data_IF_970765181191
#
_entry.id   IF_970765181191
#
_cell.length_a   1.000
_cell.length_b   1.000
_cell.length_c   1.000
_cell.angle_alpha   90.00
_cell.angle_beta   90.00
_cell.angle_gamma   90.00
#
_symmetry.space_group_name_H-M   'P 1'
#
loop_
_entity.id
_entity.type
_entity.pdbx_description
1 polymer ?
#
# COMPACT_ATOMS: atom_id res chain seq x y z
N UNK A 1 5.94 9.57 13.11
CA UNK A 1 7.29 8.99 12.42
C UNK A 1 7.98 8.53 11.84
N UNK A 2 8.39 7.97 13.15
CA UNK A 2 8.79 6.26 12.73
C UNK A 2 8.33 5.53 11.86
N UNK A 3 7.18 5.40 11.57
CA UNK A 3 6.32 4.19 10.88
C UNK A 3 6.68 4.60 9.24
N UNK A 4 6.51 6.14 9.05
CA UNK A 4 6.32 6.55 7.91
C UNK A 4 7.81 6.25 7.12
N UNK A 5 8.83 6.49 7.86
CA UNK A 5 10.24 6.55 7.99
C UNK A 5 10.66 5.05 7.58
N UNK A 6 10.07 4.12 8.18
CA UNK A 6 10.02 2.80 7.84
C UNK A 6 10.05 2.24 6.96
N UNK A 7 8.41 3.07 6.13
CA UNK A 7 8.06 2.49 5.08
C UNK A 7 8.36 3.29 4.19
N UNK A 8 9.21 4.61 4.04
CA UNK A 8 10.05 5.67 3.10
C UNK A 8 11.14 4.33 2.49
N UNK A 9 12.34 3.73 3.82
CA UNK A 9 12.90 3.17 3.82
C UNK A 9 12.77 1.34 2.79
N UNK A 10 11.55 0.85 3.18
CA UNK A 10 11.27 -0.12 2.38
C UNK A 10 11.21 0.28 0.95
N UNK A 11 10.24 0.93 0.68
CA UNK A 11 10.17 2.09 -0.39
C UNK A 11 11.17 2.24 -1.30
N UNK A 12 12.56 2.35 -0.83
CA UNK A 12 13.27 2.98 -1.11
C UNK A 12 14.51 1.48 -1.48
N UNK A 13 14.26 0.80 -0.43
CA UNK A 13 14.94 -1.02 -1.12
C UNK A 13 14.89 -1.74 -1.65
N UNK A 14 12.85 -1.40 -2.15
CA UNK A 14 12.55 -2.13 -3.38
C UNK A 14 12.30 -1.27 -4.74
N UNK A 15 12.22 -0.45 -4.70
CA UNK A 15 12.23 0.85 -6.35
C UNK A 15 13.13 1.70 -6.46
N UNK A 16 13.53 1.66 -5.48
CA UNK A 16 14.63 2.65 -5.77
C UNK A 16 14.78 4.07 -5.23
N UNK A 17 13.50 4.39 -5.32
CA UNK A 17 13.39 6.15 -5.02
C UNK A 17 13.33 6.50 -3.65
N UNK A 18 13.46 7.49 -3.59
CA UNK A 18 13.40 8.36 -2.41
C UNK A 18 12.15 9.14 -1.83
N UNK A 19 11.78 9.18 -0.75
CA UNK A 19 10.66 9.19 -0.61
C UNK A 19 10.49 11.06 0.62
N UNK A 20 9.20 11.70 0.16
CA UNK A 20 9.18 13.06 0.89
C UNK A 20 7.77 12.76 1.77
N UNK A 21 7.35 13.42 2.79
CA UNK A 21 6.04 12.85 3.16
C UNK A 21 5.45 14.53 2.97
N UNK A 22 3.96 14.29 2.77
CA UNK A 22 3.05 15.87 2.56
C UNK A 22 1.65 15.39 3.02
N UNK A 23 1.19 16.29 3.77
CA UNK A 23 -0.10 16.42 3.99
C UNK A 23 -0.91 16.38 2.91
N UNK A 24 -0.92 15.53 2.20
CA UNK A 24 -1.88 15.67 0.51
C UNK A 24 -4.06 15.42 0.94
N UNK A 25 -3.77 14.44 2.28
CA UNK A 25 -5.64 14.71 2.58
C UNK A 25 -5.66 14.94 4.36
N UNK A 26 -5.90 16.14 4.40
CA UNK A 26 -6.11 16.39 6.11
C UNK A 26 -7.62 15.74 6.50
N UNK A 27 -8.47 15.25 5.66
CA UNK A 27 -10.03 15.26 6.03
C UNK A 27 -10.62 13.83 5.13
N UNK A 28 -10.50 12.92 5.25
CA UNK A 28 -11.60 11.92 4.80
C UNK A 28 -12.91 11.59 4.74
N UNK A 29 -13.28 12.48 5.38
CA UNK A 29 -14.69 12.25 5.85
C UNK A 29 -15.60 11.92 4.78
N UNK A 30 -15.43 12.66 3.71
CA UNK A 30 -15.96 12.54 2.53
C UNK A 30 -16.33 11.26 1.56
N UNK A 31 -15.40 9.99 2.64
CA UNK A 31 -15.71 8.71 2.26
C UNK A 31 -16.09 8.01 3.05
N UNK A 32 -16.52 8.23 3.87
CA UNK A 32 -17.25 7.71 5.57
C UNK A 32 -18.76 7.22 4.85
N UNK A 33 -18.83 5.87 5.12
CA UNK A 33 -20.22 5.11 5.31
C UNK A 33 -20.67 4.62 6.55
N UNK A 34 -21.61 5.59 7.10
CA UNK A 34 -22.36 5.30 8.51
C UNK A 34 -22.99 4.11 8.32
N UNK A 35 -23.65 2.84 7.33
CA UNK A 35 -23.93 1.70 7.75
C UNK A 35 -22.72 0.56 7.95
N UNK A 36 -21.67 1.00 7.17
CA UNK A 36 -20.58 0.21 7.10
C UNK A 36 -19.74 0.52 8.70
N UNK A 37 -19.54 1.25 9.19
CA UNK A 37 -18.42 2.12 9.97
C UNK A 37 -17.31 1.87 9.42
N UNK A 38 -17.05 1.96 8.19
CA UNK A 38 -15.73 1.88 7.13
C UNK A 38 -15.56 3.03 6.53
N UNK A 39 -14.59 3.28 6.07
CA UNK A 39 -14.50 4.36 4.93
C UNK A 39 -14.11 3.58 3.54
N UNK A 40 -14.80 4.18 2.17
CA UNK A 40 -14.36 3.56 1.08
C UNK A 40 -13.31 4.03 0.36
N UNK A 41 -12.09 3.41 0.60
CA UNK A 41 -10.95 3.47 -0.09
C UNK A 41 -10.57 4.04 -1.66
N UNK A 42 -12.07 3.83 -2.61
CA UNK A 42 -11.73 4.18 -3.99
C UNK A 42 -12.10 5.71 -4.13
N UNK A 43 -12.93 6.10 -3.56
CA UNK A 43 -12.92 7.50 -3.03
C UNK A 43 -11.64 8.30 -2.79
N UNK A 44 -11.44 7.66 -1.41
CA UNK A 44 -9.60 7.83 -0.83
C UNK A 44 -9.20 8.54 -2.07
N UNK A 45 -8.79 6.76 -2.68
CA UNK A 45 -7.95 7.30 -4.09
C UNK A 45 -8.26 8.43 -5.09
N UNK A 46 -9.46 8.77 -5.52
CA UNK A 46 -10.12 9.54 -6.15
C UNK A 46 -9.48 10.87 -6.07
N UNK A 47 -9.90 10.98 -4.52
CA UNK A 47 -8.85 12.19 -3.91
C UNK A 47 -7.23 12.65 -4.22
N UNK A 48 -6.91 11.53 -3.89
CA UNK A 48 -5.56 11.33 -4.04
C UNK A 48 -4.68 11.55 -5.20
N UNK A 49 -5.75 11.13 -6.34
CA UNK A 49 -4.89 10.94 -7.85
C UNK A 49 -5.34 12.55 -8.37
N UNK A 50 -6.21 13.45 -7.98
CA UNK A 50 -6.29 14.72 -8.44
C UNK A 50 -5.50 15.60 -7.84
N UNK A 51 -4.66 15.04 -6.43
CA UNK A 51 -3.66 16.20 -5.84
C UNK A 51 -2.30 15.52 -6.23
N UNK A 52 -2.26 15.05 -7.05
CA UNK A 52 -0.59 14.63 -6.90
C UNK A 52 0.54 15.45 -7.66
N UNK A 53 1.00 15.73 -6.73
CA UNK A 53 2.21 16.56 -6.99
C UNK A 53 3.16 16.42 -8.14
N UNK A 54 3.04 17.67 -9.32
CA UNK A 54 4.09 17.11 -10.28
C UNK A 54 5.54 17.23 -10.39
N UNK A 55 6.09 17.27 -9.33
CA UNK A 55 7.53 16.50 -9.17
C UNK A 55 7.48 14.96 -8.51
N UNK A 56 6.33 14.34 -8.65
CA UNK A 56 5.99 12.79 -7.71
C UNK A 56 5.63 12.08 -8.86
N UNK A 57 6.58 10.92 -8.84
CA UNK A 57 6.33 9.85 -9.78
C UNK A 57 5.28 9.32 -9.08
N UNK A 58 4.93 8.54 -7.59
CA UNK A 58 3.77 7.70 -7.48
C UNK A 58 3.22 8.32 -5.93
N UNK A 59 2.10 8.25 -5.64
CA UNK A 59 2.10 9.10 -4.18
C UNK A 59 1.20 7.82 -3.35
N UNK A 60 1.85 7.11 -2.36
CA UNK A 60 1.10 6.18 -0.96
C UNK A 60 0.91 6.84 0.02
N UNK A 61 -0.61 6.76 0.74
CA UNK A 61 -0.94 7.24 1.48
C UNK A 61 -1.07 6.17 2.27
N UNK A 62 -0.97 6.45 3.62
CA UNK A 62 -1.07 5.92 4.65
C UNK A 62 -1.98 6.03 5.50
N UNK A 63 -2.96 5.46 5.62
CA UNK A 63 -3.93 5.86 6.69
C UNK A 63 -4.70 4.53 7.94
N UNK A 64 -5.56 4.82 9.02
CA UNK A 64 -5.64 4.40 10.11
C UNK A 64 -6.88 4.04 10.04
N UNK A 65 -8.34 3.86 8.94
CA UNK A 65 -8.99 3.67 9.56
C UNK A 65 -9.73 2.47 8.77
N UNK A 66 -11.03 2.06 8.77
CA UNK A 66 -11.05 0.82 8.20
C UNK A 66 -11.58 0.79 6.92
N UNK A 67 -10.56 0.62 5.97
CA UNK A 67 -11.12 0.73 4.54
C UNK A 67 -12.19 -0.83 3.56
N UNK A 68 -12.72 -0.71 2.76
CA UNK A 68 -13.64 -1.22 2.14
C UNK A 68 -13.64 -0.81 0.81
N UNK A 69 -14.18 -2.23 0.13
CA UNK A 69 -14.50 -1.48 -1.47
C UNK A 69 -15.98 -2.54 -1.25
N UNK A 70 -17.61 -1.54 -2.40
CA UNK A 70 -18.31 -2.25 -2.00
C UNK A 70 -18.22 -3.64 -2.44
N UNK A 71 -17.68 -4.40 -2.68
CA UNK A 71 -17.93 -6.22 -3.49
C UNK A 71 -17.13 -6.96 -2.47
N UNK A 72 -16.32 -5.91 -1.49
CA UNK A 72 -15.80 -6.49 -0.19
C UNK A 72 -16.07 -6.33 1.13
N UNK A 73 -15.53 -7.16 2.18
CA UNK A 73 -16.05 -6.98 3.28
C UNK A 73 -14.91 -5.65 4.25
N UNK A 74 -13.59 -5.77 3.47
CA UNK A 74 -12.74 -4.65 4.28
C UNK A 74 -11.43 -4.80 3.08
N UNK A 75 -10.73 -3.88 2.69
CA UNK A 75 -9.41 -4.22 2.39
C UNK A 75 -8.07 -3.52 2.77
N UNK A 76 -6.97 -4.07 2.60
CA UNK A 76 -5.58 -3.31 3.35
C UNK A 76 -5.24 -2.37 2.68
N UNK A 77 -5.39 -1.88 1.28
CA UNK A 77 -5.10 -1.06 0.53
C UNK A 77 -5.58 -1.40 -0.92
N UNK A 78 -5.09 -0.01 -1.50
CA UNK A 78 -6.34 -0.05 -3.20
C UNK A 78 -5.42 1.05 -3.75
N UNK A 79 -5.06 0.34 -5.07
CA UNK A 79 -4.52 1.37 -5.82
C UNK A 79 -4.53 1.09 -7.34
N UNK A 80 -4.35 2.30 -7.94
CA UNK A 80 -4.03 2.39 -9.56
C UNK A 80 -3.67 1.81 -10.19
N UNK A 81 -3.94 0.60 -10.43
CA UNK A 81 -3.13 -0.31 -11.52
C UNK A 81 -2.78 0.41 -12.86
N UNK A 82 -1.63 0.45 -12.77
CA UNK A 82 -0.54 1.71 -13.59
C UNK A 82 -0.48 3.17 -13.52
N UNK A 83 -1.75 3.48 -12.73
CA UNK A 83 -1.38 4.70 -12.22
C UNK A 83 -0.63 5.54 -11.30
N UNK A 84 -1.00 6.25 -10.62
CA UNK A 84 -0.38 7.08 -9.74
C UNK A 84 -0.53 7.16 -8.32
N UNK A 85 -1.53 6.45 -7.42
CA UNK A 85 -2.06 6.67 -6.17
C UNK A 85 -2.12 5.34 -5.70
N UNK A 86 -1.70 5.08 -4.33
CA UNK A 86 -2.29 3.82 -3.72
C UNK A 86 -2.63 4.48 -2.61
N UNK A 87 -3.00 3.80 -2.12
CA UNK A 87 -3.34 3.52 -0.21
C UNK A 87 -3.30 2.72 0.62
N UNK A 88 -3.29 2.54 1.66
CA UNK A 88 -2.50 1.36 2.30
C UNK A 88 -3.30 1.58 3.98
N UNK A 89 -3.90 1.16 4.59
CA UNK A 89 -4.92 0.91 5.81
C UNK A 89 -3.47 0.45 7.20
N UNK A 90 -3.12 0.89 8.19
CA UNK A 90 -2.77 0.10 9.50
C UNK A 90 -3.86 -0.02 10.23
N UNK A 91 -4.99 -0.12 9.84
CA UNK A 91 -6.05 -0.52 10.90
C UNK A 91 -6.25 -1.76 11.42
N UNK A 92 -6.79 -3.03 10.26
CA UNK A 92 -6.43 -4.39 10.57
C UNK A 92 -5.12 -4.77 10.44
N UNK A 93 -3.77 -4.26 10.18
CA UNK A 93 -3.04 -4.90 10.20
C UNK A 93 -2.54 -4.95 11.93
N UNK A 94 -3.13 -4.68 12.84
CA UNK A 94 -3.27 -4.23 14.25
C UNK A 94 -3.85 -5.15 14.75
N UNK A 95 -2.81 -6.52 15.72
CA UNK A 95 -3.86 -6.78 16.22
C UNK A 95 -4.41 -6.87 17.99
N UNK A 96 -3.95 -5.75 18.06
CA UNK A 96 -4.47 -4.73 19.40
C UNK A 96 -3.51 -4.85 20.49
N UNK A 97 -2.59 -5.70 20.20
CA UNK A 97 -1.47 -6.05 21.59
C UNK A 97 0.00 -5.23 21.53
N UNK A 98 -0.07 -4.76 22.61
CA UNK A 98 1.02 -4.07 23.57
C UNK A 98 2.87 -4.94 23.80
N UNK A 99 2.52 -5.57 22.95
CA UNK A 99 3.78 -7.16 23.06
C UNK A 99 4.88 -6.54 21.76
N UNK A 100 6.24 -5.98 22.09
CA UNK A 100 7.21 -5.77 21.57
C UNK A 100 7.48 -6.78 20.03
N UNK A 101 7.22 -7.99 20.81
CA UNK A 101 6.81 -9.09 19.27
C UNK A 101 5.87 -8.72 18.35
N UNK A 102 4.90 -8.17 18.56
CA UNK A 102 3.73 -8.05 18.11
C UNK A 102 3.82 -6.58 17.11
N UNK A 103 4.74 -5.57 17.73
CA UNK A 103 5.02 -4.68 17.25
C UNK A 103 5.69 -4.73 16.17
N UNK A 104 6.36 -5.54 15.99
CA UNK A 104 7.62 -6.17 15.06
C UNK A 104 6.80 -6.54 13.98
N UNK A 105 5.98 -7.39 13.97
CA UNK A 105 5.02 -8.39 13.04
C UNK A 105 4.08 -7.09 12.63
N UNK A 106 3.14 -6.55 13.09
CA UNK A 106 2.64 -5.35 12.84
C UNK A 106 3.71 -4.35 11.92
N UNK A 107 4.54 -3.49 12.30
CA UNK A 107 5.59 -2.81 11.30
C UNK A 107 5.50 -3.21 10.10
N UNK A 108 5.99 -4.63 10.11
CA UNK A 108 6.48 -5.63 8.94
C UNK A 108 5.14 -6.20 7.81
N UNK A 109 3.95 -6.54 8.63
CA UNK A 109 2.84 -6.23 8.24
C UNK A 109 2.54 -4.89 7.15
N UNK A 110 2.64 -3.83 7.39
CA UNK A 110 2.51 -2.58 6.93
C UNK A 110 3.56 -2.52 5.99
N UNK A 111 4.90 -2.69 5.95
CA UNK A 111 5.66 -2.47 5.02
C UNK A 111 5.32 -3.42 3.72
N UNK A 112 4.84 -4.89 4.10
CA UNK A 112 4.25 -5.62 2.67
C UNK A 112 3.37 -5.06 2.07
N UNK A 113 2.24 -4.69 2.63
CA UNK A 113 1.23 -4.44 2.40
C UNK A 113 1.53 -3.21 1.70
N UNK A 114 1.92 -2.08 2.11
CA UNK A 114 2.33 -0.67 1.81
C UNK A 114 2.93 -1.25 0.45
N UNK A 115 4.21 -1.78 0.39
CA UNK A 115 4.98 -2.46 -0.64
C UNK A 115 3.92 -2.94 -2.06
N UNK A 116 3.00 -3.77 -2.03
CA UNK A 116 2.26 -4.81 -2.44
C UNK A 116 1.20 -2.82 -3.18
N UNK A 117 0.49 -2.38 -2.40
CA UNK A 117 -0.20 -1.37 -3.12
C UNK A 117 0.54 -0.13 -4.18
N UNK A 118 2.19 0.24 -3.56
CA UNK A 118 3.07 0.84 -4.49
C UNK A 118 2.83 -0.07 -5.56
N UNK A 119 3.54 -1.23 -5.63
CA UNK A 119 3.70 -2.09 -6.82
C UNK A 119 2.45 -2.39 -8.03
N UNK A 120 1.41 -1.98 -7.04
CA UNK A 120 0.19 -2.15 -8.37
C UNK A 120 0.24 -0.50 -9.55
N UNK A 121 0.32 0.58 -8.66
CA UNK A 121 0.95 1.84 -9.50
C UNK A 121 1.80 1.08 -10.69
N UNK A 122 2.70 0.22 -10.46
CA UNK A 122 3.80 -0.10 -11.56
C UNK A 122 2.92 -1.22 -12.67
N UNK A 123 2.21 -1.50 -12.19
CA UNK A 123 1.19 -1.85 -12.99
C UNK A 123 1.49 -3.81 -12.87
N UNK A 124 1.82 -3.94 -12.07
CA UNK A 124 2.57 -5.60 -11.38
C UNK A 124 0.83 -5.46 -10.83
N UNK A 125 0.31 -7.15 -11.36
CA UNK A 125 -0.66 -7.46 -10.71
C UNK A 125 -0.55 -8.77 -9.77
N UNK A 126 -2.09 -9.02 -8.83
CA UNK A 126 -1.73 -10.28 -8.08
C UNK A 126 -0.53 -11.63 -8.80
N UNK A 127 0.27 -11.80 -7.53
CA UNK A 127 1.01 -13.34 -8.06
C UNK A 127 0.69 -14.78 -7.29
N UNK A 128 0.42 -15.75 -8.49
CA UNK A 128 0.37 -16.66 -7.75
C UNK A 128 1.07 -17.32 -7.07
N UNK A 129 2.38 -16.96 -7.31
CA UNK A 129 3.45 -17.75 -6.35
C UNK A 129 3.29 -17.22 -4.48
N UNK A 130 2.37 -18.32 -3.90
CA UNK A 130 2.66 -17.32 -2.40
C UNK A 130 3.35 -16.92 -1.28
N UNK A 131 4.40 -17.00 -1.67
CA UNK A 131 5.88 -16.29 -1.39
C UNK A 131 6.02 -15.14 -1.92
N UNK A 132 5.25 -15.06 -3.00
CA UNK A 132 6.02 -12.88 -3.62
C UNK A 132 4.35 -12.09 -2.56
N UNK A 133 5.83 -11.33 -2.52
CA UNK A 133 4.94 -9.90 -1.95
C UNK A 133 3.77 -9.31 -3.10
N UNK A 134 3.42 -9.52 -3.67
CA UNK A 134 2.37 -9.64 -5.18
C UNK A 134 1.37 -10.96 -4.50
N UNK A 135 1.48 -11.72 -3.59
CA UNK A 135 0.26 -12.72 -3.67
C UNK A 135 -0.74 -11.66 -3.11
N UNK A 136 -2.49 -12.54 -3.20
CA UNK A 136 -3.55 -11.82 -2.36
C UNK A 136 -3.94 -12.16 -1.41
N UNK A 137 -3.86 -10.99 -0.64
CA UNK A 137 -4.11 -11.84 1.05
C UNK A 137 -5.56 -11.50 1.38
N UNK A 138 -6.04 -12.25 2.18
CA UNK A 138 -7.87 -12.48 2.76
C UNK A 138 -7.40 -12.10 4.30
N UNK A 139 -6.72 -12.27 4.59
CA UNK A 139 -5.81 -12.20 5.94
C UNK A 139 -4.82 -12.24 6.47
N UNK A 140 -4.88 -11.95 7.88
CA UNK A 140 -3.74 -11.25 8.56
C UNK A 140 -2.67 -12.33 8.42
N UNK A 141 -2.68 -13.21 8.79
CA UNK A 141 -2.18 -14.84 8.32
C UNK A 141 -1.36 -14.90 7.44
N UNK A 142 -2.17 -14.65 5.74
CA UNK A 142 -1.74 -14.65 4.82
C UNK A 142 -0.41 -13.26 4.23
N UNK A 143 -0.96 -12.19 4.87
CA UNK A 143 0.10 -11.43 4.85
C UNK A 143 1.81 -11.44 5.87
N UNK A 144 1.33 -12.72 6.84
CA UNK A 144 2.59 -12.92 7.73
C UNK A 144 3.06 -14.07 6.89
N UNK A 145 2.69 -15.31 6.06
CA UNK A 145 3.17 -16.04 5.41
C UNK A 145 3.97 -15.27 3.72
N UNK A 146 3.50 -14.44 3.21
CA UNK A 146 4.19 -14.08 2.08
C UNK A 146 5.11 -13.46 2.71
N UNK A 147 6.49 -13.54 1.92
CA UNK A 147 7.79 -13.05 2.11
C UNK A 147 7.74 -11.33 1.92
N UNK A 148 8.57 -10.69 2.20
CA UNK A 148 8.98 -9.33 1.95
C UNK A 148 9.54 -9.09 0.17
N UNK A 149 9.82 -9.92 -0.29
CA UNK A 149 10.22 -9.90 -1.35
C UNK A 149 9.53 -9.85 -2.72
N UNK A 150 9.87 -9.48 -4.21
CA UNK A 150 9.12 -9.95 -5.64
C UNK A 150 9.70 -11.78 -5.68
N UNK A 151 8.92 -11.95 -6.70
CA UNK A 151 9.58 -13.69 -6.82
C UNK A 151 10.09 -12.89 -8.16
N UNK A 152 10.99 -13.54 -8.38
CA UNK A 152 11.44 -13.16 -10.31
C UNK A 152 11.00 -12.91 -11.17
N UNK A 153 10.05 -13.40 -11.15
CA UNK A 153 9.07 -12.70 -12.77
C UNK A 153 8.48 -11.06 -12.21
N UNK A 154 7.98 -10.65 -10.76
CA UNK A 154 7.22 -9.50 -10.23
C UNK A 154 8.42 -8.93 -10.24
N UNK A 155 9.87 -9.51 -9.99
CA UNK A 155 11.15 -8.30 -9.88
C UNK A 155 11.45 -7.52 -11.42
N UNK A 156 11.26 -8.78 -12.75
CA UNK A 156 11.66 -8.24 -13.83
C UNK A 156 10.64 -7.64 -14.22
N UNK A 157 9.35 -7.54 -14.39
CA UNK A 157 8.15 -6.69 -14.17
C UNK A 157 8.56 -5.59 -13.70
N UNK A 158 8.98 -5.23 -12.89
CA UNK A 158 8.69 -3.94 -12.18
C UNK A 158 10.14 -3.24 -12.01
N UNK A 159 11.06 -3.84 -12.28
CA UNK A 159 12.32 -3.15 -13.15
C UNK A 159 12.33 -2.86 -14.43
N UNK A 160 11.39 -3.50 -15.67
CA UNK A 160 10.89 -2.68 -16.94
C UNK A 160 10.52 -1.43 -16.82
N UNK A 161 9.11 -1.20 -15.67
CA UNK A 161 8.03 -0.67 -15.65
C UNK A 161 9.08 0.66 -15.06
N UNK A 162 9.83 0.14 -14.08
CA UNK A 162 10.89 1.77 -13.66
C UNK A 162 11.55 2.33 -14.63
N UNK A 163 12.23 1.23 -15.47
CA UNK A 163 13.39 2.01 -16.82
C UNK A 163 12.49 2.27 -17.97
N UNK A 164 10.81 2.13 -17.56
CA UNK A 164 10.04 3.14 -18.87
C UNK A 164 9.59 4.74 -18.33
N UNK A 165 9.37 4.64 -16.73
CA UNK A 165 9.47 5.88 -16.00
C UNK A 165 10.66 7.04 -16.27
N UNK A 166 11.53 6.23 -16.27
CA UNK A 166 12.99 6.82 -16.54
C UNK A 166 13.44 7.51 -18.17
N UNK A 167 12.80 7.11 -19.18
CA UNK A 167 12.45 7.72 -20.46
C UNK A 167 11.74 8.83 -20.39
N UNK A 168 10.99 8.88 -20.06
CA UNK A 168 9.94 10.23 -20.26
C UNK A 168 9.99 11.36 -18.80
#
# INVERSE_FOLDING_TARGET
MELIETIGGEIKRVFGFSTETDPLLQDIAFAFDANRNQYQSTLILDQLASRIPENANKVLAVASVDLFIPILTHVYGEAQLGGKACVVSTYRLNEGHLDVTIQQKYVERIKKEATHELAHTFNLRHCPDHTCIMHYCRCEEDVDRKSDQLCRYCKIMLEDEIKRLEKY
#
